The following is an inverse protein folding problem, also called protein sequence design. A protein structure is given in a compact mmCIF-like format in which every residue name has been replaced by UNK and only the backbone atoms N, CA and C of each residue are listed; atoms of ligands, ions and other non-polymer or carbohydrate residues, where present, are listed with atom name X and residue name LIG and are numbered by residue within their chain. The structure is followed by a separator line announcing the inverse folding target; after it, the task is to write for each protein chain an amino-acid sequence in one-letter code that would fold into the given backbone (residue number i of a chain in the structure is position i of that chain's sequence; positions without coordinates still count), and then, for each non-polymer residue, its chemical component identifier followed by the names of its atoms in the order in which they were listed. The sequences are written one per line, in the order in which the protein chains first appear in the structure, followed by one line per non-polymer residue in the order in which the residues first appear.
data_IF_670680247129
#
_entry.id   IF_670680247129
#
_cell.length_a   1.000
_cell.length_b   1.000
_cell.length_c   1.000
_cell.angle_alpha   90.00
_cell.angle_beta   90.00
_cell.angle_gamma   90.00
#
_symmetry.space_group_name_H-M   'P 1'
#
loop_
_entity.id
_entity.type
_entity.pdbx_description
1 polymer ?
#
# COMPACT_ATOMS: atom_id res chain seq x y z
N UNK A 1 14.27 -3.56 4.72
CA UNK A 1 13.42 -3.41 5.73
C UNK A 1 12.04 -3.72 6.00
N UNK A 2 11.33 -3.56 4.81
CA UNK A 2 9.04 -3.72 4.85
C UNK A 2 9.50 -5.29 4.89
N UNK A 3 10.38 -5.65 4.60
CA UNK A 3 10.22 -7.49 4.58
C UNK A 3 10.57 -7.93 6.03
N UNK A 4 11.47 -7.36 6.60
CA UNK A 4 12.18 -7.56 8.04
C UNK A 4 10.93 -7.30 9.34
N UNK A 5 9.79 -6.23 8.76
CA UNK A 5 9.11 -6.15 9.50
C UNK A 5 7.59 -6.93 9.23
N UNK A 6 7.53 -7.28 8.31
CA UNK A 6 6.78 -8.67 7.84
C UNK A 6 6.99 -9.96 8.63
N UNK A 7 8.43 -10.23 8.15
CA UNK A 7 9.06 -11.42 9.21
C UNK A 7 8.76 -11.44 10.26
N UNK A 8 9.59 -9.95 11.24
CA UNK A 8 8.73 -10.13 12.70
C UNK A 8 7.48 -10.21 12.90
N UNK A 9 6.66 -9.76 12.10
CA UNK A 9 4.69 -10.11 12.51
C UNK A 9 4.89 -11.89 12.34
N UNK A 10 5.48 -12.13 11.45
CA UNK A 10 4.97 -13.42 11.22
C UNK A 10 5.45 -14.50 12.37
N UNK A 11 6.95 -13.91 13.12
CA UNK A 11 7.60 -14.26 14.28
C UNK A 11 6.69 -13.69 15.63
N UNK A 12 5.71 -12.93 15.66
CA UNK A 12 4.83 -12.55 16.88
C UNK A 12 5.96 -11.49 17.66
N UNK A 13 7.09 -11.30 17.12
CA UNK A 13 7.70 -9.90 17.40
C UNK A 13 7.50 -8.47 16.96
N UNK A 14 6.46 -8.31 17.84
CA UNK A 14 5.57 -6.51 17.59
C UNK A 14 6.86 -5.58 17.93
N UNK A 15 7.46 -5.75 19.32
CA UNK A 15 8.54 -4.93 19.34
C UNK A 15 9.70 -4.26 18.12
N UNK A 16 10.25 -5.70 17.64
CA UNK A 16 11.30 -6.09 16.61
C UNK A 16 10.63 -5.39 15.40
N UNK A 17 9.19 -5.41 15.44
CA UNK A 17 8.57 -5.10 13.82
C UNK A 17 8.58 -3.29 14.39
N UNK A 18 8.12 -2.77 15.25
CA UNK A 18 7.71 -1.65 15.63
C UNK A 18 9.03 -0.73 15.28
N UNK A 19 10.30 -1.24 15.85
CA UNK A 19 11.31 -0.11 15.83
C UNK A 19 11.50 -0.18 14.19
N UNK A 20 11.55 -1.22 13.65
CA UNK A 20 11.87 -1.26 12.14
C UNK A 20 11.13 -0.41 11.25
N UNK A 21 9.81 -0.67 11.47
CA UNK A 21 8.72 0.50 11.03
C UNK A 21 9.08 1.62 10.98
N UNK A 22 9.13 2.53 12.25
CA UNK A 22 9.54 3.64 12.69
C UNK A 22 11.07 4.00 12.09
N UNK A 23 11.92 3.20 11.82
CA UNK A 23 13.29 3.80 11.22
C UNK A 23 12.73 3.94 9.81
N UNK A 24 12.03 2.88 8.60
CA UNK A 24 11.67 2.65 7.84
C UNK A 24 10.87 4.04 7.28
N UNK A 25 9.77 4.90 8.04
CA UNK A 25 9.08 5.71 8.08
C UNK A 25 9.86 7.35 8.08
N UNK A 26 10.98 7.32 8.93
CA UNK A 26 12.35 8.32 9.14
C UNK A 26 12.97 8.56 7.77
N UNK A 27 13.35 7.34 7.02
CA UNK A 27 14.14 7.15 5.78
C UNK A 27 13.44 7.47 4.88
N UNK A 28 11.98 7.16 5.03
CA UNK A 28 11.11 7.02 3.64
C UNK A 28 9.38 7.65 4.19
N UNK A 29 8.79 8.30 3.81
CA UNK A 29 7.70 8.60 4.76
C UNK A 29 6.50 7.98 4.45
N UNK A 30 6.59 7.68 2.84
CA UNK A 30 5.39 6.74 2.28
C UNK A 30 4.71 5.41 3.01
N UNK A 31 5.85 4.85 2.90
CA UNK A 31 5.29 3.92 4.25
C UNK A 31 4.58 3.82 5.23
N UNK A 32 3.80 5.33 5.54
CA UNK A 32 3.11 5.93 6.76
C UNK A 32 2.00 5.02 6.28
N UNK A 33 1.69 4.78 5.03
CA UNK A 33 0.22 4.32 4.59
C UNK A 33 0.43 2.65 5.19
N UNK A 34 1.15 1.86 5.50
CA UNK A 34 0.85 0.41 6.17
C UNK A 34 0.49 0.95 7.81
N UNK A 35 0.68 1.75 8.36
CA UNK A 35 0.56 1.66 9.60
C UNK A 35 -1.42 1.72 10.07
N UNK A 36 -1.77 1.85 9.52
CA UNK A 36 -3.29 1.33 9.47
C UNK A 36 -3.57 -0.15 9.60
N UNK A 37 -3.16 -0.82 8.20
CA UNK A 37 -3.35 -2.60 7.97
C UNK A 37 -2.17 -2.55 9.23
N UNK A 38 -1.12 -2.52 9.79
CA UNK A 38 -0.24 -2.55 10.75
C UNK A 38 -1.12 -3.28 11.99
N UNK A 39 -1.73 -2.01 12.42
CA UNK A 39 -2.58 -1.77 13.50
C UNK A 39 -3.70 -2.89 13.68
N UNK A 40 -4.50 -3.13 12.60
CA UNK A 40 -5.79 -3.85 12.68
C UNK A 40 -5.43 -5.22 12.54
N UNK A 41 -4.10 -5.87 11.73
CA UNK A 41 -3.45 -6.67 11.40
C UNK A 41 -3.07 -7.54 13.36
N UNK A 42 -2.40 -6.95 13.98
CA UNK A 42 -2.18 -7.01 16.05
C UNK A 42 -3.59 -7.06 16.14
N UNK A 43 -4.09 -8.06 16.11
CA UNK A 43 -4.99 -8.26 16.80
C UNK A 43 -4.66 -9.16 18.34
N UNK A 44 -5.24 -8.74 19.46
CA UNK A 44 -4.78 -9.44 20.74
C UNK A 44 -4.60 -10.77 20.92
N UNK A 45 -3.34 -11.20 21.10
CA UNK A 45 -3.41 -12.77 21.98
C UNK A 45 -4.40 -12.81 23.00
N UNK A 46 -4.84 -11.65 23.60
CA UNK A 46 -5.85 -12.11 24.91
C UNK A 46 -7.01 -12.70 24.09
N UNK A 47 -7.74 -13.40 23.14
CA UNK A 47 -8.90 -13.86 22.93
C UNK A 47 -8.69 -15.40 23.12
N UNK A 48 -7.41 -15.79 23.57
CA UNK A 48 -6.87 -17.17 23.72
C UNK A 48 -7.78 -18.15 24.63
N UNK A 49 -8.57 -17.24 25.61
CA UNK A 49 -9.14 -17.67 26.23
C UNK A 49 -11.02 -18.60 25.87
N UNK A 50 -11.68 -18.08 25.01
CA UNK A 50 -12.67 -18.07 24.80
C UNK A 50 -12.98 -18.58 22.88
N UNK A 51 -12.55 -19.51 22.55
CA UNK A 51 -12.91 -20.31 21.67
C UNK A 51 -12.51 -21.59 21.80
N UNK A 52 -13.33 -22.50 22.67
CA UNK A 52 -13.32 -23.68 22.63
C UNK A 52 -14.91 -23.80 21.64
N UNK A 53 -14.67 -24.68 20.64
CA UNK A 53 -16.04 -25.03 20.01
C UNK A 53 -15.93 -24.29 18.64
N UNK A 54 -15.25 -24.41 17.41
CA UNK A 54 -16.02 -24.86 16.71
C UNK A 54 -15.24 -26.02 15.14
N UNK A 55 -15.50 -27.01 15.38
CA UNK A 55 -14.87 -28.21 14.38
C UNK A 55 -15.90 -27.52 13.14
N UNK A 56 -15.31 -26.92 12.18
CA UNK A 56 -15.77 -27.96 10.30
C UNK A 56 -14.89 -27.30 9.52
N UNK A 57 -14.46 -28.21 8.71
CA UNK A 57 -12.60 -27.80 7.80
C UNK A 57 -13.94 -28.05 6.34
N UNK A 58 -13.28 -27.10 5.72
CA UNK A 58 -13.55 -27.17 3.70
C UNK A 58 -14.95 -26.74 3.46
N UNK A 59 -14.50 -25.46 2.35
CA UNK A 59 -15.34 -25.06 1.72
C UNK A 59 -16.12 -23.85 2.17
N UNK A 60 -15.44 -22.60 2.36
CA UNK A 60 -15.83 -21.24 2.62
C UNK A 60 -15.42 -19.94 2.11
N UNK A 61 -13.82 -20.08 1.43
CA UNK A 61 -12.59 -19.15 1.34
C UNK A 61 -13.28 -18.03 0.41
N UNK A 62 -14.18 -18.40 -0.76
CA UNK A 62 -14.26 -17.67 -1.23
C UNK A 62 -15.63 -16.57 -1.52
N UNK A 63 -16.06 -16.80 0.26
CA UNK A 63 -17.57 -15.92 0.39
C UNK A 63 -17.35 -14.96 1.31
N UNK A 64 -16.31 -14.88 1.84
CA UNK A 64 -16.33 -13.91 3.29
C UNK A 64 -16.09 -12.61 2.56
N UNK A 65 -15.57 -12.71 1.89
CA UNK A 65 -15.30 -11.49 0.78
C UNK A 65 -16.38 -10.74 -0.03
N UNK A 66 -17.45 -11.90 -0.15
CA UNK A 66 -18.36 -11.31 -0.57
C UNK A 66 -19.71 -10.76 0.52
N UNK A 67 -19.95 -10.47 2.07
CA UNK A 67 -20.32 -10.56 3.02
C UNK A 67 -20.04 -9.94 4.01
N UNK A 68 -18.87 -8.64 3.40
CA UNK A 68 -18.13 -7.69 4.96
C UNK A 68 -19.52 -6.73 3.98
N UNK A 69 -20.37 -6.34 4.58
CA UNK A 69 -20.91 -4.74 4.34
C UNK A 69 -19.99 -3.72 5.04
N UNK A 70 -18.96 -3.18 4.15
CA UNK A 70 -18.11 -1.93 4.61
C UNK A 70 -19.15 -0.75 5.71
N UNK A 71 -18.95 -1.13 7.20
CA UNK A 71 -19.66 -0.35 7.75
C UNK A 71 -18.31 0.69 8.34
N UNK A 72 -18.45 2.07 7.81
CA UNK A 72 -17.76 2.98 8.53
C UNK A 72 -17.31 2.86 10.33
N UNK A 73 -18.58 2.92 10.85
CA UNK A 73 -18.32 2.32 11.92
C UNK A 73 -17.93 1.48 12.47
N UNK A 74 -17.51 0.07 12.12
CA UNK A 74 -17.09 -0.89 12.55
C UNK A 74 -15.68 -0.81 12.15
N UNK A 75 -15.05 0.01 10.94
CA UNK A 75 -13.85 0.24 10.78
C UNK A 75 -13.45 1.11 11.97
N UNK A 76 -14.11 2.22 12.38
CA UNK A 76 -13.60 3.15 13.37
C UNK A 76 -13.89 2.40 14.61
N UNK A 77 -14.45 1.42 14.97
CA UNK A 77 -14.57 0.67 16.43
C UNK A 77 -13.42 0.14 16.08
N UNK A 78 -13.09 -0.70 14.99
CA UNK A 78 -11.71 -1.66 15.08
C UNK A 78 -10.37 -1.11 15.45
N UNK A 79 -10.45 0.21 14.66
CA UNK A 79 -9.53 1.20 14.74
C UNK A 79 -8.48 1.90 16.51
N UNK A 80 -10.10 2.11 16.68
CA UNK A 80 -10.14 2.91 18.07
C UNK A 80 -10.34 1.33 19.19
N UNK A 81 -10.43 0.47 18.94
CA UNK A 81 -10.40 -1.16 20.03
C UNK A 81 -8.47 -0.61 20.57
N UNK A 82 -8.15 -0.11 21.36
CA UNK A 82 -6.88 0.24 22.05
C UNK A 82 -6.45 -1.15 22.62
N UNK A 83 -5.64 -2.32 21.87
CA UNK A 83 -5.36 -3.11 22.70
C UNK A 83 -3.74 -3.01 22.74
N UNK A 84 -3.20 -3.72 24.40
CA UNK A 84 -1.51 -3.30 24.44
C UNK A 84 -0.72 -3.54 23.28
N UNK A 85 -0.71 -4.64 22.18
CA UNK A 85 0.06 -4.39 21.00
C UNK A 85 -0.22 -3.44 20.34
N UNK A 86 -1.37 -2.86 19.97
CA UNK A 86 -1.15 -1.32 19.50
C UNK A 86 -0.90 -0.18 20.02
N UNK A 87 -1.08 -0.07 21.04
CA UNK A 87 -0.26 0.68 21.52
C UNK A 87 1.01 0.63 22.06
N UNK A 88 1.39 -0.25 22.19
CA UNK A 88 2.82 -0.98 22.31
C UNK A 88 3.67 -0.34 21.29
N UNK A 89 2.86 -0.99 19.53
CA UNK A 89 3.36 -0.48 18.36
C UNK A 89 3.75 0.39 17.73
N UNK A 90 2.52 1.41 18.31
CA UNK A 90 2.57 2.73 18.12
C UNK A 90 3.17 3.62 18.80
N UNK A 91 3.16 3.59 20.28
CA UNK A 91 4.70 3.98 21.18
C UNK A 91 6.22 3.69 20.57
N UNK A 92 6.66 2.23 20.59
CA UNK A 92 7.73 2.30 19.60
C UNK A 92 7.92 3.22 18.49
N UNK A 93 7.42 2.30 17.65
CA UNK A 93 7.55 2.89 16.00
C UNK A 93 7.57 4.64 15.80
N UNK A 94 6.67 5.31 17.09
CA UNK A 94 6.39 6.61 16.72
C UNK A 94 7.80 7.24 17.97
N UNK A 95 8.02 6.50 19.09
CA UNK A 95 9.09 6.43 19.59
C UNK A 95 10.66 7.07 18.59
N UNK A 96 10.52 5.36 17.93
CA UNK A 96 11.85 5.38 17.05
C UNK A 96 12.01 6.61 16.21
N UNK A 97 10.59 6.76 15.30
CA UNK A 97 10.56 8.00 14.20
C UNK A 97 11.21 9.40 14.81
N UNK A 98 10.10 9.79 15.98
CA UNK A 98 10.46 10.99 16.70
C UNK A 98 12.07 11.08 17.01
N UNK A 99 12.66 10.28 17.82
CA UNK A 99 13.72 9.94 18.10
C UNK A 99 14.73 10.30 16.83
N UNK A 100 14.91 9.59 15.54
CA UNK A 100 15.76 9.90 15.17
C UNK A 100 15.84 11.00 14.10
N UNK A 101 14.07 12.00 13.71
CA UNK A 101 13.89 12.97 13.56
C UNK A 101 14.34 14.52 13.91
N UNK A 102 14.22 13.92 15.40
CA UNK A 102 14.73 15.02 16.30
C UNK A 102 16.47 15.18 15.91
N UNK A 103 17.13 13.79 15.68
CA UNK A 103 18.78 13.35 15.70
C UNK A 103 18.91 14.26 14.32
N UNK A 104 17.96 14.05 13.09
CA UNK A 104 18.25 14.77 12.27
C UNK A 104 18.21 16.10 12.34
N UNK A 105 16.88 16.90 13.10
CA UNK A 105 16.54 17.97 12.94
C UNK A 105 17.66 18.77 14.10
N UNK A 106 18.54 18.08 14.64
CA UNK A 106 19.71 18.77 15.72
C UNK A 106 20.69 19.05 14.71
N UNK A 107 21.11 18.09 13.67
CA UNK A 107 22.27 18.05 12.76
C UNK A 107 21.66 19.36 11.65
N UNK A 108 21.04 19.02 10.89
CA UNK A 108 20.74 19.71 9.61
C UNK A 108 19.47 21.16 9.87
N UNK A 109 19.08 21.06 11.14
CA UNK A 109 17.66 22.58 10.92
C UNK A 109 16.31 21.93 10.71
N UNK A 110 15.79 23.39 9.84
CA UNK A 110 14.13 23.25 8.95
C UNK A 110 14.48 22.87 7.65
N UNK A 111 16.04 22.94 7.45
CA UNK A 111 16.06 21.94 6.13
C UNK A 111 15.82 20.96 5.71
N UNK A 112 16.10 20.11 6.77
CA UNK A 112 15.82 18.38 7.39
C UNK A 112 13.94 18.20 7.26
N UNK A 113 13.70 19.07 8.11
CA UNK A 113 12.08 19.02 8.23
C UNK A 113 11.07 19.36 6.50
N UNK A 114 11.57 20.36 5.82
CA UNK A 114 11.22 20.57 4.81
C UNK A 114 11.61 19.79 3.97
N UNK A 115 12.68 19.19 3.10
CA UNK A 115 13.10 18.85 2.65
C UNK A 115 12.51 16.93 2.57
N UNK A 116 12.50 16.14 4.17
CA UNK A 116 12.39 14.83 4.21
C UNK A 116 10.76 14.96 4.46
N UNK A 117 10.12 15.75 5.10
CA UNK A 117 8.80 15.66 5.49
C UNK A 117 7.68 16.68 4.96
N UNK A 118 7.98 17.50 4.94
CA UNK A 118 6.29 18.68 4.47
C UNK A 118 6.26 19.16 3.35
N UNK A 119 7.72 18.85 1.93
CA UNK A 119 8.03 18.69 0.80
C UNK A 119 6.76 18.02 0.34
N UNK A 120 7.06 16.65 0.88
CA UNK A 120 6.22 15.50 0.49
C UNK A 120 4.32 15.45 0.47
N UNK A 121 4.44 17.10 1.18
CA UNK A 121 3.00 17.28 0.92
C UNK A 121 2.44 18.28 0.28
N UNK A 122 3.22 19.11 0.09
CA UNK A 122 3.22 19.98 -1.06
C UNK A 122 3.91 19.79 -2.27
N UNK A 123 4.44 19.24 -2.79
CA UNK A 123 4.88 18.71 -3.68
C UNK A 123 3.61 18.62 -5.04
N UNK A 124 4.49 19.36 -6.35
CA UNK A 124 3.43 19.61 -7.11
C UNK A 124 4.54 19.05 -8.09
N UNK A 125 4.20 18.55 -9.28
CA UNK A 125 5.20 17.83 -10.55
C UNK A 125 4.19 17.71 -11.55
N UNK A 126 4.32 19.16 -12.46
CA UNK A 126 3.35 19.19 -13.77
C UNK A 126 4.48 18.16 -15.10
N UNK A 127 5.56 18.13 -14.84
CA UNK A 127 6.56 17.45 -16.00
C UNK A 127 6.60 16.07 -15.32
N UNK A 128 6.47 15.18 -16.57
CA UNK A 128 6.99 13.77 -16.07
C UNK A 128 5.98 12.83 -15.14
N UNK A 129 4.58 13.84 -14.92
CA UNK A 129 3.71 13.14 -13.90
C UNK A 129 2.82 12.39 -14.72
N UNK A 130 2.60 10.96 -14.73
CA UNK A 130 1.92 10.13 -15.34
C UNK A 130 0.57 10.18 -14.35
N UNK A 131 0.22 10.81 -13.48
CA UNK A 131 -1.01 10.81 -12.66
C UNK A 131 -2.16 11.82 -13.55
N UNK A 132 -3.31 11.37 -13.48
CA UNK A 132 -4.25 12.04 -13.89
C UNK A 132 -4.96 13.93 -13.49
N UNK A 133 -3.83 14.13 -12.73
CA UNK A 133 -3.92 15.22 -12.09
C UNK A 133 -2.97 16.40 -12.44
N UNK A 134 -2.08 15.65 -13.33
CA UNK A 134 -0.63 16.51 -13.81
C UNK A 134 -1.50 17.93 -14.62
N UNK A 135 -2.27 17.93 -15.68
CA UNK A 135 -2.78 18.44 -16.54
C UNK A 135 -3.53 19.71 -15.38
N UNK A 136 -4.56 19.03 -14.82
CA UNK A 136 -4.81 20.71 -13.69
C UNK A 136 -3.72 21.03 -13.06
N UNK A 137 -2.98 20.54 -12.29
CA UNK A 137 -1.59 20.85 -11.51
C UNK A 137 -0.79 22.25 -12.92
N UNK A 138 -0.80 21.48 -13.98
CA UNK A 138 -0.10 22.42 -15.19
C UNK A 138 -1.01 23.58 -15.21
N UNK A 139 -2.24 23.65 -15.25
CA UNK A 139 -2.73 24.52 -15.57
C UNK A 139 -2.69 26.23 -14.33
N UNK A 140 -2.45 25.31 -13.19
CA UNK A 140 -2.67 26.33 -12.33
C UNK A 140 -1.65 26.24 -11.80
N UNK A 141 -0.36 26.14 -12.47
CA UNK A 141 1.12 26.78 -11.94
C UNK A 141 1.48 28.04 -11.71
N UNK A 142 0.76 28.87 -12.31
CA UNK A 142 0.91 30.60 -11.81
C UNK A 142 -0.09 31.07 -10.89
N UNK A 143 -0.66 30.07 -10.40
CA UNK A 143 -1.68 30.22 -9.45
C UNK A 143 -1.37 29.63 -8.30
N UNK A 144 -1.35 29.95 -6.97
CA UNK A 144 -0.87 29.58 -5.77
C UNK A 144 -2.49 28.47 -5.20
N UNK A 145 -2.15 27.24 -5.26
CA UNK A 145 -3.43 25.90 -4.86
C UNK A 145 -4.09 26.62 -3.75
N UNK A 146 -5.12 26.79 -3.46
CA UNK A 146 -6.36 26.87 -1.86
C UNK A 146 -5.60 25.12 -1.21
N UNK A 147 -5.54 25.54 0.01
CA UNK A 147 -5.52 24.39 0.70
C UNK A 147 -6.56 23.44 0.67
N UNK A 148 -7.85 23.81 0.38
CA UNK A 148 -8.44 22.92 -0.12
C UNK A 148 -8.57 22.04 -0.86
N UNK A 149 -7.75 22.60 -2.57
CA UNK A 149 -7.66 21.44 -3.75
C UNK A 149 -6.23 20.95 -3.19
N UNK A 150 -5.58 21.49 -2.23
CA UNK A 150 -4.64 20.17 -2.39
C UNK A 150 -5.32 19.18 -0.97
N UNK A 151 -6.29 19.41 -0.04
CA UNK A 151 -6.96 18.40 0.24
C UNK A 151 -7.09 17.37 -0.46
N UNK A 152 -8.77 17.93 -1.32
CA UNK A 152 -9.44 17.42 -2.26
C UNK A 152 -8.77 16.22 -2.59
N UNK A 153 -7.13 16.25 -3.69
CA UNK A 153 -6.80 15.26 -4.28
C UNK A 153 -6.37 13.98 -3.28
N UNK A 154 -5.93 14.36 -1.89
CA UNK A 154 -6.22 12.89 -0.69
C UNK A 154 -7.46 12.09 -0.47
N UNK A 155 -8.37 12.99 -0.79
CA UNK A 155 -9.89 12.26 -0.55
C UNK A 155 -9.90 10.65 -0.93
N UNK A 156 -9.95 10.77 -2.50
CA UNK A 156 -10.03 9.75 -3.20
C UNK A 156 -9.07 8.60 -2.96
N UNK A 157 -7.67 9.19 -2.47
CA UNK A 157 -6.44 8.03 -2.06
C UNK A 157 -6.38 7.38 -1.16
N UNK A 158 -7.18 8.42 -0.03
CA UNK A 158 -7.70 7.46 1.64
C UNK A 158 -8.95 6.99 1.81
N UNK A 159 -9.65 7.40 0.93
CA UNK A 159 -10.84 6.14 0.70
C UNK A 159 -10.22 4.90 0.12
N UNK A 160 -9.47 4.80 -0.61
CA UNK A 160 -9.13 3.47 -1.24
C UNK A 160 -8.29 3.33 -0.27
N UNK A 161 -7.15 3.32 0.21
CA UNK A 161 -6.25 3.09 1.40
C UNK A 161 -7.16 2.68 2.55
N UNK A 162 -8.14 3.11 3.10
CA UNK A 162 -9.28 2.59 3.71
C UNK A 162 -10.07 0.98 3.82
N UNK A 163 -10.51 1.43 2.69
CA UNK A 163 -11.28 -0.03 2.16
C UNK A 163 -10.68 -0.90 1.69
N UNK A 164 -9.02 -0.71 1.44
CA UNK A 164 -8.15 -1.95 0.95
C UNK A 164 -7.80 -2.66 2.30
N UNK A 165 -7.45 -1.33 3.41
CA UNK A 165 -7.32 -2.55 5.06
C UNK A 165 -8.21 -2.72 5.30
N UNK A 166 -9.75 -2.25 5.65
CA UNK A 166 -10.75 -3.06 6.51
C UNK A 166 -10.81 -4.40 5.02
N UNK A 167 -10.50 -5.03 4.48
CA UNK A 167 -10.62 -5.55 3.39
C UNK A 167 -9.17 -7.01 3.79
N UNK A 168 -8.22 -6.45 3.47
CA UNK A 168 -6.99 -7.42 3.69
C UNK A 168 -6.26 -7.16 4.60
N UNK A 169 -6.27 -6.23 5.67
CA UNK A 169 -5.59 -6.17 6.84
C UNK A 169 -4.57 -7.32 7.20
N UNK A 170 -5.80 -8.65 7.62
CA UNK A 170 -4.87 -9.49 8.60
C UNK A 170 -3.82 -10.48 7.24
N UNK A 171 -4.06 -9.92 6.33
CA UNK A 171 -3.46 -10.95 5.03
C UNK A 171 -2.37 -9.97 4.99
N UNK A 172 -1.22 -9.34 5.57
CA UNK A 172 -0.58 -7.97 5.86
C UNK A 172 0.81 -8.16 4.58
N UNK A 173 0.99 -9.13 3.78
CA UNK A 173 2.05 -9.55 2.45
C UNK A 173 1.12 -8.75 1.24
N UNK A 174 -0.06 -9.45 1.35
CA UNK A 174 -1.08 -8.76 -0.02
C UNK A 174 -1.26 -7.86 0.65
N UNK A 175 -1.76 -7.08 1.18
CA UNK A 175 -2.64 -5.89 1.97
C UNK A 175 -1.32 -4.77 1.45
N UNK A 176 -0.05 -4.87 1.86
CA UNK A 176 0.96 -3.84 1.72
C UNK A 176 0.79 -3.70 -0.18
N UNK A 177 1.29 -4.75 -0.39
CA UNK A 177 1.21 -4.78 -1.78
C UNK A 177 0.21 -4.08 -2.83
N UNK A 178 -1.51 -4.30 -2.50
CA UNK A 178 -2.26 -3.50 -2.91
C UNK A 178 -2.42 -2.69 -2.70
N UNK A 179 -2.10 -2.17 -0.97
CA UNK A 179 -1.53 -0.66 -0.75
C UNK A 179 -0.84 0.43 -1.33
N UNK A 180 0.37 -0.43 -1.97
CA UNK A 180 1.28 0.13 -2.62
C UNK A 180 0.96 0.65 -3.93
N UNK A 181 0.29 -0.46 -4.70
CA UNK A 181 -0.19 -0.06 -6.20
C UNK A 181 -1.25 0.95 -6.00
N UNK A 182 -2.25 0.74 -4.99
CA UNK A 182 -3.63 1.65 -5.16
C UNK A 182 -2.70 3.09 -5.01
N UNK A 183 -2.02 3.28 -3.80
CA UNK A 183 -1.31 4.72 -3.63
C UNK A 183 -0.76 5.31 -4.32
N UNK A 184 0.20 4.32 -5.33
CA UNK A 184 0.87 5.24 -6.87
C UNK A 184 -0.48 5.23 -7.45
N UNK A 185 -1.41 4.70 -7.63
CA UNK A 185 -2.65 4.64 -8.98
C UNK A 185 -2.89 6.48 -8.60
N UNK A 186 -3.83 6.24 -6.99
CA UNK A 186 -4.21 7.53 -6.84
C UNK A 186 -3.25 8.65 -6.27
N UNK A 187 -2.12 8.73 -6.47
CA UNK A 187 -0.95 9.44 -6.04
C UNK A 187 -1.25 11.06 -7.36
N UNK A 188 -1.57 12.12 -6.66
CA UNK A 188 -1.37 13.43 -7.25
C UNK A 188 0.02 13.80 -8.18
N UNK A 189 1.29 12.70 -7.70
CA UNK A 189 2.37 13.26 -8.40
C UNK A 189 3.04 11.52 -8.55
N UNK A 190 3.00 10.95 -9.86
CA UNK A 190 3.51 9.24 -9.91
C UNK A 190 4.96 9.38 -10.94
N UNK A 191 5.64 9.45 -10.44
CA UNK A 191 7.04 9.39 -11.40
C UNK A 191 7.45 7.60 -11.13
N UNK A 192 8.13 7.22 -12.17
CA UNK A 192 8.66 5.90 -12.77
C UNK A 192 9.48 5.37 -11.61
N UNK A 193 9.74 6.19 -10.77
CA UNK A 193 10.76 5.51 -9.43
C UNK A 193 9.93 4.63 -8.30
N UNK A 194 8.62 5.28 -8.26
CA UNK A 194 7.20 4.43 -7.57
C UNK A 194 7.25 2.75 -8.30
N UNK A 195 7.18 2.85 -9.19
CA UNK A 195 7.22 1.03 -9.65
C UNK A 195 7.87 0.14 -9.52
N UNK A 196 9.50 0.69 -8.47
CA UNK A 196 10.38 -0.39 -8.26
C UNK A 196 9.46 -0.92 -7.03
N UNK A 197 8.67 0.42 -6.11
CA UNK A 197 8.20 0.04 -4.58
C UNK A 197 6.81 -0.96 -4.87
N UNK A 198 6.72 -1.37 -6.21
CA UNK A 198 5.47 -2.73 -5.52
C UNK A 198 6.03 -3.64 -6.16
N UNK A 199 7.23 -3.31 -7.25
CA UNK A 199 7.93 -4.28 -7.69
C UNK A 199 8.69 -5.43 -6.50
N UNK A 200 9.40 -4.57 -5.57
CA UNK A 200 9.90 -5.53 -4.55
C UNK A 200 9.41 -6.51 -3.83
N UNK A 201 7.87 -6.13 -3.91
CA UNK A 201 6.56 -6.58 -3.03
C UNK A 201 5.79 -7.78 -3.77
N UNK A 202 6.40 -8.00 -5.26
CA UNK A 202 5.99 -8.78 -6.11
C UNK A 202 6.10 -10.46 -5.81
N UNK A 203 6.79 -11.07 -4.88
CA UNK A 203 7.83 -12.06 -4.94
C UNK A 203 6.86 -12.67 -3.70
N UNK A 204 6.49 -11.82 -2.61
CA UNK A 204 5.60 -11.96 -1.28
C UNK A 204 4.02 -12.37 -1.85
N UNK A 205 3.50 -12.02 -2.82
CA UNK A 205 2.25 -12.34 -3.27
C UNK A 205 2.44 -13.69 -4.59
N UNK A 206 2.90 -13.87 -5.51
CA UNK A 206 2.98 -15.24 -6.66
C UNK A 206 2.91 -16.07 -5.67
N UNK A 207 3.29 -16.46 -5.00
CA UNK A 207 2.60 -17.96 -4.48
C UNK A 207 1.06 -18.28 -3.91
N UNK A 208 0.65 -16.66 -3.66
CA UNK A 208 -0.97 -16.99 -3.19
C UNK A 208 -1.56 -16.53 -4.56
N UNK A 209 -1.37 -16.29 -5.76
CA UNK A 209 -2.43 -15.68 -6.66
C UNK A 209 -2.68 -17.36 -7.52
N UNK A 210 -3.32 -17.22 -7.69
CA UNK A 210 -4.19 -18.53 -8.78
C UNK A 210 -4.30 -17.70 -10.39
N UNK A 211 -3.41 -16.37 -10.57
CA UNK A 211 -3.43 -16.19 -11.71
C UNK A 211 -2.20 -17.12 -12.61
N UNK A 212 -2.94 -17.80 -14.03
CA UNK A 212 -2.35 -18.12 -14.54
C UNK A 212 -0.56 -17.66 -15.59
N UNK A 213 0.13 -18.33 -16.00
CA UNK A 213 1.55 -17.29 -16.35
C UNK A 213 0.95 -16.71 -17.83
N UNK A 214 -0.42 -17.24 -18.57
CA UNK A 214 -0.59 -16.23 -19.69
C UNK A 214 -1.26 -15.03 -19.28
N UNK A 215 -2.22 -15.12 -18.40
CA UNK A 215 -2.83 -13.95 -17.55
C UNK A 215 -2.57 -12.85 -16.42
N UNK A 216 -1.05 -12.97 -16.20
CA UNK A 216 0.14 -12.75 -15.39
C UNK A 216 0.63 -11.84 -16.52
N UNK A 217 1.15 -12.32 -17.48
CA UNK A 217 1.38 -11.76 -18.86
C UNK A 217 1.09 -10.74 -19.37
N UNK A 218 -0.16 -11.15 -19.62
CA UNK A 218 -1.30 -9.91 -20.33
C UNK A 218 -1.38 -8.58 -19.40
N UNK A 219 -1.44 -9.06 -18.06
CA UNK A 219 -1.60 -7.95 -16.96
C UNK A 219 -0.27 -6.73 -17.26
N UNK A 220 1.41 -7.73 -17.18
CA UNK A 220 2.33 -7.38 -17.61
C UNK A 220 2.15 -5.96 -18.83
N UNK A 221 1.68 -6.59 -20.06
CA UNK A 221 1.48 -6.15 -21.14
C UNK A 221 1.32 -5.15 -21.49
N UNK A 222 -0.62 -4.82 -20.54
CA UNK A 222 -1.57 -3.84 -20.39
C UNK A 222 -0.72 -2.71 -19.53
N UNK A 223 -0.25 -3.25 -18.76
CA UNK A 223 0.81 -1.59 -18.01
C UNK A 223 2.04 -1.61 -18.36
N UNK A 224 2.66 -2.50 -19.39
CA UNK A 224 3.97 -1.53 -19.91
C UNK A 224 2.94 -0.85 -21.47
N UNK A 225 1.94 -1.08 -22.10
CA UNK A 225 1.73 -0.40 -22.78
C UNK A 225 1.12 0.38 -22.88
N UNK A 226 0.56 0.64 -21.87
CA UNK A 226 0.06 2.06 -20.85
C UNK A 226 1.44 3.28 -20.57
N UNK A 227 2.35 2.73 -20.22
CA UNK A 227 4.04 3.35 -20.35
C UNK A 227 3.67 3.66 -20.94
N UNK A 228 4.24 3.06 -22.36
CA UNK A 228 4.71 3.54 -23.52
C UNK A 228 3.74 4.30 -24.26
N UNK A 229 2.61 3.91 -24.29
CA UNK A 229 1.66 5.22 -25.03
C UNK A 229 1.76 6.72 -23.92
N UNK A 230 1.84 6.58 -23.07
CA UNK A 230 2.14 7.63 -22.26
C UNK A 230 3.33 8.43 -22.68
N UNK A 231 4.57 7.61 -22.57
CA UNK A 231 6.21 8.36 -22.93
C UNK A 231 5.94 8.65 -24.45
N UNK A 232 5.12 8.28 -25.40
CA UNK A 232 5.23 8.67 -26.33
C UNK A 232 4.79 9.95 -26.53
N UNK A 233 3.72 10.01 -25.89
CA UNK A 233 2.82 11.80 -25.72
C UNK A 233 4.06 12.49 -25.11
N UNK A 234 4.42 12.17 -24.44
CA UNK A 234 5.57 12.54 -23.20
C UNK A 234 7.20 13.60 -24.22
N UNK A 235 7.37 12.19 -25.12
CA UNK A 235 8.46 12.69 -25.58
C UNK A 235 8.10 13.72 -26.84
N UNK A 236 6.74 13.73 -27.63
CA UNK A 236 6.37 14.79 -28.06
C UNK A 236 6.29 15.95 -27.91
N UNK A 237 5.64 15.78 -26.63
CA UNK A 237 5.61 17.26 -25.64
C UNK A 237 7.11 17.48 -25.39
N UNK A 238 7.92 16.90 -24.39
CA UNK A 238 9.18 17.43 -24.02
C UNK A 238 10.11 17.57 -24.75
N UNK A 239 10.64 17.06 -25.55
CA UNK A 239 11.53 17.04 -26.98
C UNK A 239 11.07 17.39 -28.28
N UNK A 240 9.78 17.56 -28.90
CA UNK A 240 9.34 17.73 -30.02
C UNK A 240 8.94 18.90 -30.00
N UNK A 241 8.70 19.61 -28.76
CA UNK A 241 8.15 20.98 -28.42
C UNK A 241 6.59 21.03 -29.01
N UNK A 242 5.78 19.99 -29.13
CA UNK A 242 4.45 19.66 -29.84
C UNK A 242 3.45 19.80 -28.46
N UNK A 243 2.40 20.80 -29.02
CA UNK A 243 1.56 20.98 -27.74
C UNK A 243 0.29 19.97 -27.68
N UNK A 244 0.90 18.47 -27.11
CA UNK A 244 0.10 17.55 -27.12
C UNK A 244 -0.36 17.10 -25.72
N UNK A 245 -1.07 18.43 -25.12
CA UNK A 245 -1.13 18.75 -23.49
C UNK A 245 -2.51 17.34 -23.37
N UNK A 246 -3.62 17.47 -24.04
CA UNK A 246 -4.82 16.70 -23.81
C UNK A 246 -4.30 14.89 -24.30
N UNK A 247 -4.08 15.06 -25.69
CA UNK A 247 -3.10 13.63 -25.41
C UNK A 247 -2.66 13.11 -24.50
N UNK A 248 -1.69 13.81 -24.22
CA UNK A 248 -0.87 13.14 -22.73
C UNK A 248 -2.00 13.40 -21.09
N UNK A 249 -2.57 14.08 -21.54
CA UNK A 249 -3.65 13.75 -20.11
C UNK A 249 -4.74 12.62 -20.92
N UNK A 250 -5.51 12.32 -21.87
CA UNK A 250 -6.08 10.96 -21.88
C UNK A 250 -5.35 9.81 -21.83
N UNK A 251 -3.87 9.69 -21.80
CA UNK A 251 -2.81 8.67 -22.17
C UNK A 251 -2.80 8.74 -20.37
N UNK A 252 -2.55 9.66 -19.58
CA UNK A 252 -2.53 9.80 -18.06
C UNK A 252 -3.56 8.83 -17.60
N UNK A 253 -5.16 9.06 -17.95
CA UNK A 253 -6.71 8.16 -18.19
C UNK A 253 -6.40 7.09 -18.03
N UNK A 254 -5.71 6.28 -19.21
CA UNK A 254 -5.35 5.49 -19.92
C UNK A 254 -4.98 4.13 -18.72
N UNK A 255 -3.04 5.23 -18.18
CA UNK A 255 -2.75 4.84 -17.23
C UNK A 255 -2.74 4.55 -15.89
N UNK A 256 -3.99 5.39 -15.71
CA UNK A 256 -4.70 5.02 -14.48
C UNK A 256 -6.10 3.95 -14.54
N UNK A 257 -6.44 3.88 -15.83
CA UNK A 257 -7.10 2.61 -15.54
C UNK A 257 -6.57 1.56 -15.87
N UNK A 258 -5.49 0.84 -16.37
CA UNK A 258 -4.80 0.02 -16.24
C UNK A 258 -4.10 -0.44 -15.00
N UNK A 259 -3.78 0.39 -14.34
CA UNK A 259 -3.56 0.04 -12.71
C UNK A 259 -4.60 -0.58 -12.41
N UNK A 260 -6.04 0.36 -12.13
CA UNK A 260 -7.06 -0.32 -11.57
C UNK A 260 -7.80 -1.47 -12.32
N UNK A 261 -7.71 -2.07 -13.01
CA UNK A 261 -7.74 -2.89 -13.75
C UNK A 261 -7.24 -4.32 -13.43
N UNK A 262 -5.53 -3.89 -13.68
CA UNK A 262 -4.58 -4.68 -13.17
C UNK A 262 -5.01 -5.16 -11.67
N UNK A 263 -4.71 -4.05 -11.06
CA UNK A 263 -4.74 -4.15 -9.33
C UNK A 263 -6.24 -5.29 -8.94
N UNK A 264 -7.40 -4.96 -9.63
CA UNK A 264 -8.83 -5.82 -9.72
C UNK A 264 -8.95 -7.05 -9.91
N UNK A 265 -7.62 -7.79 -10.75
CA UNK A 265 -7.01 -8.62 -11.67
C UNK A 265 -7.02 -9.75 -10.65
N UNK A 266 -5.47 -8.80 -9.87
CA UNK A 266 -4.72 -9.56 -8.93
C UNK A 266 -5.72 -9.91 -7.52
N UNK A 267 -6.39 -8.70 -7.14
CA UNK A 267 -7.51 -8.74 -5.98
C UNK A 267 -8.44 -9.93 -6.52
N UNK A 268 -9.11 -10.29 -7.74
CA UNK A 268 -10.13 -11.16 -8.07
C UNK A 268 -9.54 -12.84 -8.17
N UNK A 269 -8.04 -12.63 -8.20
CA UNK A 269 -7.12 -14.03 -8.44
C UNK A 269 -6.40 -14.45 -7.10
N UNK A 270 -6.57 -13.49 -5.98
CA UNK A 270 -5.92 -13.91 -5.08
C UNK A 270 -6.52 -14.96 -3.84
N UNK A 271 -5.18 -15.76 -3.56
CA UNK A 271 -6.21 -16.35 -2.42
C UNK A 271 -5.43 -15.67 -0.98
N UNK A 272 -6.68 -15.57 -0.28
CA UNK A 272 -6.50 -14.84 1.28
C UNK A 272 -5.85 -15.99 2.36
N UNK A 273 -4.62 -15.14 2.61
CA UNK A 273 -3.75 -16.23 3.64
C UNK A 273 -3.96 -15.12 4.86
N UNK A 274 -4.35 -15.74 5.75
CA UNK A 274 -4.60 -14.73 7.12
C UNK A 274 -3.22 -15.14 8.00
N UNK A 275 -2.23 -13.89 8.71
CA UNK A 275 -1.38 -14.01 9.72
C UNK A 275 -2.16 -15.00 10.63
N UNK A 276 -3.21 -14.89 10.65
CA UNK A 276 -3.97 -15.94 11.93
C UNK A 276 -4.48 -17.54 12.12
N UNK A 277 -4.14 -18.17 10.43
CA UNK A 277 -4.51 -18.73 10.58
C UNK A 277 -3.89 -20.16 11.73
N UNK A 278 -4.84 -20.63 12.26
CA UNK A 278 -5.24 -21.33 13.65
C UNK A 278 -4.39 -21.43 14.71
N UNK A 279 -4.40 -19.70 15.17
CA UNK A 279 -4.28 -19.50 16.49
C UNK A 279 -2.51 -19.68 16.99
N UNK A 280 -1.75 -20.21 15.96
CA UNK A 280 -0.35 -20.44 15.82
C UNK A 280 0.11 -19.70 14.77
N UNK A 281 0.93 -18.81 14.71
CA UNK A 281 1.51 -18.06 14.10
C UNK A 281 2.11 -19.60 12.74
N UNK A 282 1.76 -19.46 11.70
CA UNK A 282 1.69 -20.50 10.69
C UNK A 282 3.58 -20.57 10.55
N UNK A 283 4.43 -20.71 11.29
CA UNK A 283 5.25 -21.88 10.89
C UNK A 283 5.24 -22.03 9.61
N UNK A 284 5.81 -22.25 8.34
CA UNK A 284 5.92 -23.55 7.09
C UNK A 284 6.29 -24.81 7.91
N UNK A 285 5.14 -25.51 8.23
CA UNK A 285 5.74 -26.73 8.02
C UNK A 285 5.64 -27.14 7.20
N UNK A 286 7.17 -27.32 6.52
CA UNK A 286 7.10 -28.45 5.05
C UNK A 286 6.32 -29.73 4.75
N UNK A 287 5.64 -29.48 3.78
CA UNK A 287 5.06 -30.52 3.16
C UNK A 287 5.29 -31.86 2.98
N UNK A 288 5.72 -32.56 3.95
CA UNK A 288 6.31 -33.77 4.00
C UNK A 288 5.30 -34.61 2.97
N UNK A 289 5.93 -34.53 1.56
CA UNK A 289 5.59 -35.64 0.49
C UNK A 289 5.66 -36.88 0.92
N UNK A 290 4.74 -37.59 1.86
CA UNK A 290 4.39 -38.33 2.28
C UNK A 290 3.42 -39.46 0.64
N UNK A 291 4.29 -40.09 0.01
CA UNK A 291 3.89 -40.84 -1.00
C UNK A 291 3.47 -42.26 -0.48
N UNK A 292 2.81 -42.28 0.29
CA UNK A 292 2.27 -44.03 0.66
C UNK A 292 2.30 -44.81 -0.49
N UNK A 293 3.11 -46.06 -0.53
CA UNK A 293 3.24 -47.31 -1.32
C UNK A 293 2.22 -47.78 -2.21
#
# INVERSE_FOLDING_TARGET
MILRIIYCLYKGGTVEAAVWYGVVVHFRIYPIIYVMALLIALESSSSKVTSKSLKSSHIEDARFLRKTRFSCCGFLAELFDLNRCRILFGAVSGGVFFLLTGVSYYLYGDQFLHEALFYHLTRTDPRHNFSIYFYHIYLHHSHSFSLVERLVSFVPQFFVQSVLTTYFAKDVSFCFFIQTVAFVAFNKVITAQYFVWFFCLIPLIIPWTTLTLRQALMCFLLWSAAQLHWLLWAYALEFRGSSVFFQLWLASLTFFVANVVVLSILIWHHRYVSITSKGALCMHEEVKDTKSH
#
